data_IF_723248661471
#
_entry.id   IF_723248661471
#
_cell.length_a   1.000
_cell.length_b   1.000
_cell.length_c   1.000
_cell.angle_alpha   90.00
_cell.angle_beta   90.00
_cell.angle_gamma   90.00
#
_symmetry.space_group_name_H-M   'P 1'
#
loop_
_entity.id
_entity.type
_entity.pdbx_description
1 polymer ?
#
# COMPACT_ATOMS: atom_id res chain seq x y z
N UNK A 1 11.60 -22.14 -20.56
CA UNK A 1 12.55 -20.88 -20.74
C UNK A 1 12.73 -20.88 -18.66
N UNK A 2 13.86 -20.34 -18.63
CA UNK A 2 14.56 -20.77 -17.52
C UNK A 2 14.37 -18.87 -17.00
N UNK A 3 14.47 -18.75 -15.34
CA UNK A 3 14.28 -17.66 -14.61
C UNK A 3 15.15 -17.74 -13.64
N UNK A 4 15.66 -16.02 -13.70
CA UNK A 4 16.42 -15.95 -12.45
C UNK A 4 15.78 -14.73 -11.58
N UNK A 5 15.15 -15.04 -10.85
CA UNK A 5 14.28 -14.04 -10.10
C UNK A 5 15.54 -13.27 -8.71
N UNK A 6 15.66 -12.03 -9.05
CA UNK A 6 15.83 -11.24 -7.76
C UNK A 6 14.53 -10.37 -7.41
N UNK A 7 14.62 -10.67 -5.74
CA UNK A 7 13.25 -10.23 -4.81
C UNK A 7 14.09 -8.86 -4.22
N UNK A 8 14.51 -8.06 -4.17
CA UNK A 8 15.08 -6.96 -3.38
C UNK A 8 13.77 -6.15 -3.03
N UNK A 9 13.98 -4.93 -2.06
CA UNK A 9 13.10 -4.35 -1.12
C UNK A 9 12.87 -3.51 -1.98
N UNK A 10 11.61 -2.18 -2.27
CA UNK A 10 11.92 -1.39 -3.04
C UNK A 10 12.88 -0.31 -3.39
N UNK A 11 13.07 0.21 -2.43
CA UNK A 11 14.46 1.36 -2.55
C UNK A 11 15.67 0.45 -3.11
N UNK A 12 15.64 -0.40 -3.03
CA UNK A 12 16.95 -1.28 -3.66
C UNK A 12 16.84 -1.53 -4.78
N UNK A 13 14.97 -2.21 -5.36
CA UNK A 13 15.17 -2.14 -6.72
C UNK A 13 15.37 -0.64 -7.65
N UNK A 14 15.08 0.57 -7.29
CA UNK A 14 15.50 1.65 -8.28
C UNK A 14 16.75 1.27 -7.93
N UNK A 15 17.83 1.55 -7.17
CA UNK A 15 19.08 1.96 -7.19
C UNK A 15 19.94 0.65 -8.55
N UNK A 16 19.47 -0.61 -7.87
CA UNK A 16 19.24 -1.55 -8.84
C UNK A 16 19.57 -1.75 -10.65
N UNK A 17 18.55 -1.08 -10.80
CA UNK A 17 18.05 -0.97 -12.01
C UNK A 17 18.35 0.73 -12.82
N UNK A 18 18.83 1.70 -11.86
CA UNK A 18 19.44 2.65 -11.97
C UNK A 18 21.06 2.13 -12.34
N UNK A 19 21.90 1.50 -11.55
CA UNK A 19 23.19 0.96 -11.99
C UNK A 19 23.01 0.03 -12.92
N UNK A 20 22.19 -0.88 -13.23
CA UNK A 20 21.96 -2.11 -14.65
C UNK A 20 21.88 -0.77 -15.54
N UNK A 21 21.20 0.35 -15.59
CA UNK A 21 20.87 1.18 -17.04
C UNK A 21 21.95 1.74 -18.02
N UNK A 22 23.42 1.58 -16.90
CA UNK A 22 24.59 2.26 -17.31
C UNK A 22 25.04 1.53 -18.03
N UNK A 23 24.71 -0.05 -18.70
CA UNK A 23 25.01 -0.68 -18.99
C UNK A 23 24.92 -0.73 -20.37
N UNK A 24 25.66 -1.17 -21.51
CA UNK A 24 25.03 -0.97 -23.08
C UNK A 24 23.90 -2.37 -23.25
N UNK A 25 24.29 -3.42 -21.90
CA UNK A 25 23.17 -4.56 -22.23
C UNK A 25 23.14 -4.71 -20.83
N UNK A 26 21.84 -4.72 -20.08
CA UNK A 26 21.65 -4.52 -18.79
C UNK A 26 21.10 -6.30 -18.69
N UNK A 27 20.97 -6.98 -17.51
CA UNK A 27 21.42 -7.81 -16.31
C UNK A 27 20.01 -8.28 -16.73
N UNK A 28 19.06 -7.20 -15.86
CA UNK A 28 17.66 -7.30 -16.35
C UNK A 28 16.96 -7.45 -17.32
N UNK A 29 15.82 -8.01 -17.70
CA UNK A 29 15.00 -8.05 -19.08
C UNK A 29 13.80 -7.58 -18.77
N UNK A 30 12.98 -7.18 -17.60
CA UNK A 30 11.75 -6.82 -17.35
C UNK A 30 11.90 -6.92 -15.80
N UNK A 31 10.78 -5.88 -14.98
CA UNK A 31 10.78 -5.89 -13.42
C UNK A 31 9.20 -5.27 -12.83
N UNK A 32 9.02 -5.82 -12.18
CA UNK A 32 7.74 -6.17 -11.28
C UNK A 32 8.02 -4.68 -9.91
N UNK A 33 7.04 -3.85 -10.17
CA UNK A 33 6.93 -2.73 -9.62
C UNK A 33 5.95 -1.95 -8.77
N UNK A 34 6.29 -2.41 -7.25
CA UNK A 34 4.80 -1.62 -6.33
C UNK A 34 4.73 -0.42 -6.60
N UNK A 35 3.13 0.29 -6.70
CA UNK A 35 3.10 1.34 -6.87
C UNK A 35 3.61 2.56 -5.88
N UNK A 36 4.48 3.29 -6.03
CA UNK A 36 4.92 4.47 -5.25
C UNK A 36 4.80 6.11 -6.75
N UNK A 37 5.36 6.66 -5.44
CA UNK A 37 5.24 8.68 -6.52
C UNK A 37 6.55 8.50 -6.91
N UNK A 38 7.75 7.51 -7.10
CA UNK A 38 9.17 7.87 -7.58
C UNK A 38 9.33 6.86 -9.14
N UNK A 39 8.38 5.79 -9.50
CA UNK A 39 8.20 5.45 -10.68
C UNK A 39 8.15 5.97 -11.73
N UNK A 40 7.45 7.16 -12.13
CA UNK A 40 7.23 7.80 -12.92
C UNK A 40 8.85 9.03 -13.19
N UNK A 41 8.64 9.62 -11.95
CA UNK A 41 10.23 10.69 -12.07
C UNK A 41 11.15 9.80 -12.01
N UNK A 42 11.64 8.49 -11.46
CA UNK A 42 13.11 8.40 -11.42
C UNK A 42 12.74 7.57 -12.24
N UNK A 43 12.31 6.43 -12.97
CA UNK A 43 12.18 5.60 -13.71
C UNK A 43 12.02 5.42 -15.04
N UNK A 44 10.45 5.76 -15.03
CA UNK A 44 10.24 6.23 -16.77
C UNK A 44 10.60 7.91 -17.37
N UNK A 45 9.93 8.52 -16.97
CA UNK A 45 10.75 9.63 -17.58
C UNK A 45 12.53 10.00 -17.83
N UNK A 46 13.29 9.06 -16.99
CA UNK A 46 14.77 9.07 -17.24
C UNK A 46 15.06 7.97 -17.96
N UNK A 47 14.03 7.01 -18.56
CA UNK A 47 14.38 5.88 -20.28
C UNK A 47 14.98 5.21 -19.25
N UNK A 48 14.97 4.82 -18.15
CA UNK A 48 15.08 3.41 -17.62
C UNK A 48 14.31 2.28 -17.67
N UNK A 49 13.05 2.46 -17.79
CA UNK A 49 12.15 1.53 -17.65
C UNK A 49 11.15 2.13 -18.97
N UNK A 50 10.63 1.29 -20.03
CA UNK A 50 9.82 1.01 -20.96
C UNK A 50 7.94 0.59 -20.57
N UNK A 51 7.23 1.07 -20.59
CA UNK A 51 5.98 0.11 -20.67
C UNK A 51 5.53 -0.35 -21.89
N UNK A 52 5.02 -1.61 -21.89
CA UNK A 52 4.75 -2.55 -22.88
C UNK A 52 3.37 -2.82 -22.38
N UNK A 53 2.13 -2.54 -22.97
CA UNK A 53 0.96 -3.09 -23.02
C UNK A 53 0.61 -3.85 -24.02
N UNK A 54 0.47 -5.07 -23.71
CA UNK A 54 -0.50 -6.20 -24.55
C UNK A 54 -1.56 -5.61 -25.33
N UNK A 55 -1.83 -6.24 -26.39
CA UNK A 55 -2.41 -5.78 -27.35
C UNK A 55 -4.18 -6.39 -26.78
N UNK A 56 -4.02 -7.80 -26.45
CA UNK A 56 -5.20 -8.15 -26.17
C UNK A 56 -5.79 -7.72 -24.82
N UNK A 57 -4.58 -7.47 -23.71
CA UNK A 57 -4.71 -6.97 -22.59
C UNK A 57 -5.57 -5.46 -23.04
N UNK A 58 -5.51 -5.12 -23.52
CA UNK A 58 -5.77 -3.22 -23.90
C UNK A 58 -7.16 -3.29 -24.63
N UNK A 59 -6.84 -4.25 -25.04
CA UNK A 59 -8.81 -5.26 -25.74
C UNK A 59 -10.07 -5.24 -25.06
N UNK A 60 -9.41 -6.21 -24.14
CA UNK A 60 -10.03 -7.02 -22.69
C UNK A 60 -10.45 -5.22 -21.82
N UNK A 61 -9.75 -4.34 -21.81
CA UNK A 61 -9.64 -3.50 -20.90
C UNK A 61 -10.56 -2.14 -21.40
N UNK A 62 -11.09 -2.50 -22.65
CA UNK A 62 -12.29 -1.59 -23.43
C UNK A 62 -10.89 -0.20 -24.08
N UNK A 63 -9.76 -0.22 -24.58
CA UNK A 63 -8.52 0.75 -25.04
C UNK A 63 -7.48 -0.03 -25.89
N UNK A 64 -7.32 1.13 -26.68
CA UNK A 64 -5.81 0.23 -27.12
C UNK A 64 -4.89 0.63 -26.51
N UNK A 65 -3.41 0.09 -27.52
CA UNK A 65 -2.34 0.82 -26.48
C UNK A 65 -1.90 1.49 -26.51
N UNK A 66 -1.85 2.18 -27.60
CA UNK A 66 -1.53 3.34 -27.87
C UNK A 66 -2.69 4.83 -26.77
N UNK A 67 -3.68 4.65 -26.77
CA UNK A 67 -4.73 4.96 -26.12
C UNK A 67 -4.41 5.06 -24.76
N UNK A 68 -3.86 3.98 -24.36
CA UNK A 68 -3.63 3.77 -22.54
C UNK A 68 -2.47 4.12 -21.67
N UNK A 69 -2.89 5.37 -21.34
CA UNK A 69 -1.42 6.72 -20.60
C UNK A 69 -1.35 6.13 -19.64
N UNK A 70 -1.59 5.10 -18.44
CA UNK A 70 -1.47 4.22 -17.65
C UNK A 70 0.11 3.00 -17.63
N UNK A 71 0.87 2.70 -16.92
CA UNK A 71 1.28 1.54 -16.77
C UNK A 71 0.47 0.06 -16.55
N UNK A 72 1.29 -0.78 -16.90
CA UNK A 72 0.71 -1.92 -17.10
C UNK A 72 1.06 -2.62 -15.77
N UNK A 73 -1.18 -2.79 -15.31
CA UNK A 73 -0.84 -3.69 -13.87
C UNK A 73 -0.81 -4.96 -14.40
N UNK A 74 -0.15 -5.50 -12.77
CA UNK A 74 -0.67 -6.98 -12.61
C UNK A 74 -1.31 -7.39 -11.59
N UNK A 75 -1.22 -6.82 -10.92
CA UNK A 75 -2.26 -7.01 -9.39
C UNK A 75 -2.14 -5.74 -8.73
N UNK A 76 -4.05 -5.71 -7.88
CA UNK A 76 -3.86 -4.55 -6.96
C UNK A 76 -3.66 -5.45 -5.78
N UNK A 77 -2.81 -4.90 -4.54
CA UNK A 77 -3.40 -5.25 -3.42
C UNK A 77 -3.60 -4.33 -2.74
N UNK A 78 -4.33 -4.59 -1.33
CA UNK A 78 -4.78 -3.71 -0.55
C UNK A 78 -4.10 -3.99 1.16
N UNK A 79 -3.69 -2.93 1.24
CA UNK A 79 -3.78 -3.47 3.02
C UNK A 79 -4.84 -2.33 3.55
N UNK A 80 -5.07 -2.96 4.77
CA UNK A 80 -6.30 -3.05 5.45
C UNK A 80 -5.72 -2.75 7.20
N UNK A 81 -6.74 -2.36 7.55
CA UNK A 81 -6.70 -2.20 9.11
C UNK A 81 -7.17 -3.17 10.08
N UNK A 82 -6.26 -4.35 10.48
CA UNK A 82 -6.86 -5.76 11.19
C UNK A 82 -6.27 -5.58 12.60
N UNK A 83 -7.35 -6.10 13.51
CA UNK A 83 -7.44 -6.11 14.81
C UNK A 83 -7.23 -7.61 15.35
N UNK A 84 -7.07 -7.74 16.30
CA UNK A 84 -7.00 -8.81 16.87
C UNK A 84 -8.43 -8.97 17.91
N UNK A 85 -9.24 -9.75 17.61
CA UNK A 85 -10.65 -10.08 18.17
C UNK A 85 -10.76 -10.52 19.27
N UNK A 86 -9.58 -11.41 20.25
CA UNK A 86 -9.71 -12.49 21.57
C UNK A 86 -9.99 -11.11 22.37
N UNK A 87 -9.59 -10.03 22.78
CA UNK A 87 -9.54 -8.97 23.70
C UNK A 87 -11.26 -8.33 23.79
N UNK A 88 -11.06 -7.12 24.43
CA UNK A 88 -12.22 -6.39 24.57
C UNK A 88 -12.22 -4.76 23.75
N UNK A 89 -11.18 -4.82 23.09
CA UNK A 89 -11.21 -3.77 21.98
C UNK A 89 -11.49 -3.56 20.84
N UNK A 90 -12.25 -2.52 20.33
CA UNK A 90 -13.37 -2.80 19.11
C UNK A 90 -12.76 -1.20 18.53
N UNK A 91 -12.80 -1.25 17.07
CA UNK A 91 -12.06 -0.04 16.12
C UNK A 91 -12.85 -0.04 15.39
N UNK A 92 -13.97 0.57 15.15
CA UNK A 92 -15.26 1.34 14.63
C UNK A 92 -15.11 2.74 13.72
N UNK A 93 -13.98 3.34 13.91
CA UNK A 93 -13.25 4.37 13.77
C UNK A 93 -12.30 4.39 12.88
N UNK A 94 -11.85 5.21 12.08
CA UNK A 94 -10.68 5.46 11.71
C UNK A 94 -9.59 6.03 12.92
N UNK A 95 -10.13 7.10 13.77
CA UNK A 95 -9.75 7.67 14.60
C UNK A 95 -9.12 6.99 16.09
N UNK A 96 -10.09 5.88 16.06
CA UNK A 96 -9.66 4.65 16.97
C UNK A 96 -8.35 3.98 17.13
N UNK A 97 -7.44 4.36 15.90
CA UNK A 97 -5.90 3.43 15.79
C UNK A 97 -5.29 4.66 15.67
N UNK A 98 -5.30 5.94 16.33
CA UNK A 98 -4.37 6.77 16.88
C UNK A 98 -5.27 7.50 17.86
N UNK A 99 -5.38 6.96 18.96
CA UNK A 99 -6.26 7.51 20.27
C UNK A 99 -5.27 7.09 21.17
N UNK A 100 -4.97 7.56 22.36
CA UNK A 100 -4.18 7.68 23.76
C UNK A 100 -3.57 6.12 23.82
N UNK A 101 -2.25 5.81 24.09
CA UNK A 101 -1.60 4.58 23.94
C UNK A 101 -2.29 3.52 23.01
N UNK A 102 -2.89 3.57 21.80
CA UNK A 102 -2.57 3.24 20.92
C UNK A 102 -1.41 2.76 20.16
N UNK A 103 -0.77 1.69 19.46
CA UNK A 103 0.75 1.55 18.91
C UNK A 103 0.34 0.43 17.77
N UNK A 104 -0.14 0.87 16.71
CA UNK A 104 -0.41 -0.05 15.68
C UNK A 104 1.13 -0.49 14.89
N UNK A 105 0.95 -2.23 14.22
CA UNK A 105 1.98 -2.41 13.94
C UNK A 105 1.97 -2.24 12.72
N UNK A 106 2.90 -1.18 12.08
CA UNK A 106 3.25 -1.31 10.31
C UNK A 106 4.23 -1.70 10.04
N UNK A 107 4.39 -1.65 8.99
CA UNK A 107 5.74 -1.26 8.14
C UNK A 107 6.30 0.22 8.10
N UNK A 108 7.63 -0.02 8.73
CA UNK A 108 8.72 1.26 8.56
C UNK A 108 9.07 1.80 7.45
N UNK A 109 8.07 2.97 7.58
CA UNK A 109 7.87 4.27 5.93
C UNK A 109 8.87 4.73 5.61
N UNK A 110 10.03 4.62 6.38
CA UNK A 110 11.62 4.84 5.99
C UNK A 110 12.11 3.94 4.98
N UNK A 111 12.04 2.87 5.00
CA UNK A 111 12.36 1.31 3.82
C UNK A 111 11.24 0.99 2.87
N UNK A 112 10.29 1.53 3.12
CA UNK A 112 9.17 1.30 2.28
C UNK A 112 8.17 2.58 1.75
N UNK A 113 8.21 2.32 -0.13
CA UNK A 113 7.43 3.34 -0.30
C UNK A 113 6.28 3.35 -0.29
N UNK A 114 5.75 2.19 -0.49
CA UNK A 114 3.72 1.89 -0.12
C UNK A 114 3.50 2.63 0.93
N UNK A 115 4.45 2.78 1.76
CA UNK A 115 3.59 3.12 2.95
C UNK A 115 3.58 4.76 3.15
N UNK A 116 4.90 4.95 2.42
CA UNK A 116 4.63 6.74 2.59
C UNK A 116 3.44 7.01 1.27
N UNK A 117 3.22 6.55 0.17
CA UNK A 117 1.92 7.05 -0.18
C UNK A 117 0.91 6.69 -0.09
N UNK A 118 0.23 5.72 1.24
CA UNK A 118 -0.77 5.99 2.01
C UNK A 118 -1.15 7.13 2.86
N UNK A 119 -0.03 7.79 3.46
CA UNK A 119 0.17 8.89 3.93
C UNK A 119 -0.28 10.36 3.29
N UNK A 120 0.37 9.87 1.70
CA UNK A 120 0.21 11.21 0.44
C UNK A 120 -1.57 11.00 0.10
N UNK A 121 -1.71 9.60 0.09
CA UNK A 121 -3.09 9.31 -0.03
C UNK A 121 -4.13 9.98 0.94
N UNK A 122 -3.87 10.46 2.44
CA UNK A 122 -4.61 11.17 3.31
C UNK A 122 -4.63 12.27 3.24
N UNK A 123 -4.20 13.02 2.49
CA UNK A 123 -3.96 14.32 2.13
C UNK A 123 -4.60 15.03 0.65
N UNK A 124 -4.99 14.07 0.14
CA UNK A 124 -6.21 14.59 -1.29
C UNK A 124 -7.17 14.77 -0.24
N UNK A 125 -7.88 15.67 -0.88
CA UNK A 125 -9.40 15.99 -0.76
C UNK A 125 -10.35 15.11 -0.22
N UNK A 126 -10.73 14.57 -1.09
CA UNK A 126 -11.54 13.06 -0.94
C UNK A 126 -11.25 12.11 0.58
N UNK A 127 -9.66 12.32 0.36
CA UNK A 127 -9.49 11.23 1.94
C UNK A 127 -9.55 11.92 2.79
N UNK A 128 -9.45 13.04 2.79
CA UNK A 128 -9.44 14.19 3.68
C UNK A 128 -10.67 14.36 4.18
N UNK A 129 -11.82 14.72 3.95
CA UNK A 129 -13.02 15.02 3.98
C UNK A 129 -13.64 13.40 5.07
N UNK A 130 -13.17 12.26 4.21
CA UNK A 130 -13.76 11.00 5.17
C UNK A 130 -12.72 11.08 6.28
N UNK A 131 -11.60 11.67 6.46
CA UNK A 131 -11.29 11.99 8.20
C UNK A 131 -11.87 12.56 8.88
N UNK A 132 -12.28 13.55 8.44
CA UNK A 132 -13.47 14.76 9.09
C UNK A 132 -14.61 14.45 8.81
N UNK A 133 -15.19 13.53 8.26
CA UNK A 133 -16.58 12.83 8.44
C UNK A 133 -16.44 11.88 9.85
N UNK A 134 -15.38 11.18 9.50
CA UNK A 134 -15.40 10.03 10.95
C UNK A 134 -14.51 11.15 12.26
N UNK A 135 -14.19 12.07 11.91
CA UNK A 135 -14.44 12.89 13.21
C UNK A 135 -15.16 13.08 13.92
N UNK A 136 -15.92 13.78 13.23
CA UNK A 136 -17.65 14.67 13.02
C UNK A 136 -18.56 13.50 13.72
N UNK A 137 -18.12 11.95 13.47
CA UNK A 137 -18.69 10.66 13.75
C UNK A 137 -18.87 10.48 15.26
N UNK A 138 -17.38 11.08 15.86
CA UNK A 138 -16.84 11.00 17.48
C UNK A 138 -18.24 11.63 18.22
N UNK A 139 -18.10 10.86 19.40
CA UNK A 139 -18.48 11.57 20.69
C UNK A 139 -17.48 12.57 20.96
N UNK A 140 -18.38 13.53 22.12
CA UNK A 140 -17.54 14.27 22.14
C UNK A 140 -16.35 14.78 23.03
N UNK A 141 -15.98 13.57 23.59
CA UNK A 141 -14.83 13.54 24.63
C UNK A 141 -14.06 12.92 23.77
N UNK A 142 -13.94 11.78 22.53
CA UNK A 142 -13.41 11.54 21.32
C UNK A 142 -12.72 13.39 20.58
N UNK A 143 -13.79 13.74 20.37
CA UNK A 143 -13.76 14.89 19.51
C UNK A 143 -12.72 15.91 20.54
N UNK A 144 -13.27 16.07 21.87
CA UNK A 144 -12.03 16.83 22.72
C UNK A 144 -10.49 16.20 22.79
N UNK A 145 -10.44 15.21 22.42
CA UNK A 145 -9.51 14.95 22.78
C UNK A 145 -7.87 14.91 21.43
N UNK A 146 -9.02 15.03 20.07
CA UNK A 146 -8.33 15.05 19.02
C UNK A 146 -8.45 16.35 18.39
N UNK A 147 -9.39 17.56 18.53
CA UNK A 147 -9.55 18.83 18.45
C UNK A 147 -7.84 19.48 18.27
N UNK A 148 -6.90 19.86 19.47
CA UNK A 148 -6.17 20.40 19.82
C UNK A 148 -4.61 20.44 18.71
N UNK A 149 -4.68 18.81 18.52
CA UNK A 149 -4.28 18.39 17.42
C UNK A 149 -4.58 18.67 15.99
N UNK A 150 -5.64 18.53 15.98
CA UNK A 150 -6.29 19.64 14.48
C UNK A 150 -5.81 20.85 14.38
N UNK A 151 -6.26 21.48 15.12
CA UNK A 151 -5.68 23.22 15.64
C UNK A 151 -4.29 23.43 15.23
N UNK A 152 -3.41 22.83 15.62
CA UNK A 152 -2.57 22.87 15.95
C UNK A 152 -1.70 22.42 14.12
N UNK A 153 -2.68 21.45 13.42
CA UNK A 153 -2.00 21.64 12.14
C UNK A 153 -2.81 22.25 10.72
N UNK A 154 -3.42 22.72 11.75
CA UNK A 154 -4.13 24.74 10.28
C UNK A 154 -3.66 25.17 9.84
N UNK A 155 -2.12 25.88 10.65
CA UNK A 155 -1.42 26.20 9.78
C UNK A 155 -0.19 26.02 8.79
N UNK A 156 0.01 24.58 9.33
CA UNK A 156 0.59 23.82 7.60
C UNK A 156 -0.58 23.18 6.83
N UNK A 157 -1.65 23.01 6.79
CA UNK A 157 -2.15 22.51 6.13
C UNK A 157 -2.60 23.57 4.89
N UNK A 158 -2.75 24.85 5.51
CA UNK A 158 -2.87 26.10 4.44
C UNK A 158 -1.41 26.21 4.00
N UNK A 159 -0.01 26.19 4.64
CA UNK A 159 1.21 26.59 3.96
C UNK A 159 1.23 25.07 2.94
N UNK A 160 0.86 24.10 3.22
CA UNK A 160 1.08 22.85 2.02
C UNK A 160 -0.26 23.06 0.84
N UNK A 161 -0.97 24.29 0.98
CA UNK A 161 -2.14 24.38 0.16
C UNK A 161 -2.72 23.31 -0.17
N UNK A 162 -3.08 22.57 1.42
CA UNK A 162 -4.35 21.37 1.36
C UNK A 162 -5.48 22.35 1.77
N UNK A 163 -6.39 21.31 1.00
CA UNK A 163 -8.11 21.59 0.87
C UNK A 163 -8.67 21.87 2.46
N UNK A 164 -9.59 22.10 2.40
CA UNK A 164 -10.58 22.64 3.44
C UNK A 164 -10.45 21.90 5.00
N UNK A 165 -10.08 20.55 4.91
CA UNK A 165 -10.15 19.53 5.28
C UNK A 165 -8.64 18.99 5.46
N UNK A 166 -7.35 19.33 4.79
CA UNK A 166 -6.19 19.07 5.32
C UNK A 166 -5.79 19.08 6.58
N UNK A 167 -6.12 19.88 7.54
CA UNK A 167 -6.00 19.74 8.92
C UNK A 167 -5.83 18.72 9.64
N UNK A 168 -7.29 17.96 9.58
CA UNK A 168 -7.48 16.54 10.12
C UNK A 168 -6.45 15.52 9.54
N UNK A 169 -6.29 15.55 8.51
CA UNK A 169 -5.44 14.50 7.17
C UNK A 169 -3.93 14.52 8.17
N UNK A 170 -3.64 16.15 8.39
CA UNK A 170 -2.31 15.87 9.18
C UNK A 170 -2.36 16.06 10.29
N UNK A 171 -3.17 15.94 11.25
CA UNK A 171 -3.61 15.61 12.34
C UNK A 171 -3.34 13.97 12.84
N UNK A 172 -4.17 13.40 11.79
CA UNK A 172 -4.48 11.95 11.52
C UNK A 172 -2.42 11.70 11.08
N UNK A 173 -2.19 11.64 10.37
CA UNK A 173 -0.87 11.45 10.20
C UNK A 173 -0.02 11.80 11.27
N UNK A 174 0.23 13.13 11.80
CA UNK A 174 0.79 13.20 13.22
C UNK A 174 1.01 12.13 14.11
N UNK A 175 -0.79 11.92 14.48
CA UNK A 175 -0.76 10.95 15.69
C UNK A 175 -0.35 9.68 15.25
N UNK A 176 -0.28 8.92 13.88
CA UNK A 176 -0.19 7.59 13.29
C UNK A 176 1.66 7.88 13.49
N UNK A 177 2.32 8.39 12.72
CA UNK A 177 3.79 8.74 12.86
C UNK A 177 4.20 8.82 13.99
N UNK A 178 3.66 9.31 15.18
CA UNK A 178 4.48 9.37 16.04
C UNK A 178 3.98 8.44 17.48
N UNK A 179 3.51 7.24 16.54
CA UNK A 179 2.46 6.25 17.64
C UNK A 179 2.93 5.00 17.20
N UNK A 180 3.06 5.18 15.14
CA UNK A 180 2.81 3.20 15.18
C UNK A 180 4.13 2.56 15.38
N UNK A 181 4.00 0.86 15.83
CA UNK A 181 5.16 0.29 16.12
C UNK A 181 5.69 0.20 14.76
N UNK A 182 7.01 0.32 14.21
CA UNK A 182 7.58 -0.14 12.81
C UNK A 182 8.08 -1.67 12.89
N UNK A 183 7.55 -2.13 12.23
CA UNK A 183 7.64 -3.54 11.68
C UNK A 183 9.01 -3.81 10.22
N UNK A 184 9.20 -4.89 10.02
CA UNK A 184 10.08 -5.23 9.10
C UNK A 184 9.54 -5.37 7.97
N UNK A 185 7.75 -6.58 8.00
CA UNK A 185 7.36 -6.39 7.12
C UNK A 185 6.25 -7.05 7.25
N UNK A 186 5.10 -7.38 6.31
CA UNK A 186 3.47 -7.33 6.62
C UNK A 186 3.75 -8.99 7.04
N UNK A 187 4.39 -9.80 7.01
CA UNK A 187 4.35 -11.17 7.24
C UNK A 187 4.82 -10.66 8.84
N UNK A 188 5.48 -10.24 9.45
CA UNK A 188 5.80 -10.35 11.07
C UNK A 188 4.42 -9.70 12.01
N UNK A 189 3.90 -8.74 10.90
CA UNK A 189 2.55 -8.39 11.98
C UNK A 189 1.56 -9.20 11.84
N UNK A 190 1.28 -10.09 10.39
CA UNK A 190 -0.13 -10.70 10.62
C UNK A 190 0.30 -12.02 11.56
N UNK A 191 1.74 -12.46 11.65
CA UNK A 191 1.81 -13.75 12.18
C UNK A 191 1.45 -13.14 13.95
N UNK A 192 1.53 -11.97 14.09
CA UNK A 192 1.23 -11.25 15.79
C UNK A 192 -0.08 -11.31 15.54
N UNK A 193 -0.87 -10.66 14.53
CA UNK A 193 -2.06 -10.64 15.19
C UNK A 193 -3.05 -11.65 15.30
N UNK A 194 -2.57 -13.11 14.70
CA UNK A 194 -2.97 -13.96 14.31
C UNK A 194 -3.19 -14.66 15.79
N UNK A 195 -2.41 -14.37 16.35
CA UNK A 195 -1.74 -15.16 17.70
C UNK A 195 -2.83 -14.76 18.80
N UNK A 196 -3.60 -15.53 19.61
CA UNK A 196 -4.40 -15.76 20.84
C UNK A 196 -3.78 -14.68 21.58
N UNK A 197 -2.45 -14.46 21.69
CA UNK A 197 -2.23 -13.76 22.66
C UNK A 197 -1.37 -12.39 22.69
N UNK A 198 -2.09 -12.25 21.23
CA UNK A 198 -1.78 -10.41 20.55
C UNK A 198 -3.62 -9.81 20.98
N UNK A 199 -4.02 -9.88 22.08
CA UNK A 199 -4.99 -9.75 22.49
C UNK A 199 -5.11 -8.41 22.41
N UNK A 200 -6.19 -7.22 22.01
CA UNK A 200 -6.45 -5.86 21.33
C UNK A 200 -4.98 -5.46 20.72
N UNK A 201 -4.41 -6.43 20.37
CA UNK A 201 -3.50 -4.93 19.15
C UNK A 201 -4.24 -5.43 17.84
N UNK A 202 -3.39 -4.26 17.04
CA UNK A 202 -3.91 -4.24 15.90
C UNK A 202 -2.98 -3.66 14.93
N UNK A 203 -3.18 -3.35 13.34
CA UNK A 203 -1.85 -3.40 12.60
C UNK A 203 -2.46 -3.09 11.00
N UNK A 204 -1.73 -2.34 10.39
CA UNK A 204 -2.01 -1.81 9.12
C UNK A 204 -1.17 -2.92 8.03
N UNK A 205 -2.18 -3.77 7.39
CA UNK A 205 -1.19 -4.71 6.78
C UNK A 205 -1.86 -5.26 5.37
N UNK A 206 -1.15 -5.94 4.35
CA UNK A 206 -1.81 -6.69 3.46
C UNK A 206 -2.34 -7.85 3.80
N UNK A 207 -4.09 -7.27 3.52
CA UNK A 207 -5.03 -8.78 3.62
C UNK A 207 -4.58 -9.81 3.10
N UNK A 208 -3.89 -10.15 1.77
CA UNK A 208 -3.29 -11.58 1.56
C UNK A 208 -2.69 -12.40 2.24
N UNK A 209 -2.02 -11.82 3.23
CA UNK A 209 -1.26 -12.26 4.04
C UNK A 209 -1.76 -14.01 5.16
N UNK A 210 -3.53 -12.95 5.21
CA UNK A 210 -3.78 -14.03 5.95
C UNK A 210 -4.07 -15.53 5.28
N UNK A 211 -4.04 -15.91 3.68
CA UNK A 211 -3.79 -17.17 2.88
C UNK A 211 -3.16 -17.98 3.82
N UNK A 212 -1.75 -17.46 4.11
CA UNK A 212 -0.38 -18.03 4.47
C UNK A 212 -0.54 -18.34 6.21
N UNK A 213 -1.78 -18.42 6.82
CA UNK A 213 -1.41 -18.91 7.89
C UNK A 213 -1.91 -19.75 8.01
N UNK A 214 -1.07 -20.86 9.20
CA UNK A 214 -1.28 -22.01 9.67
C UNK A 214 -2.17 -22.31 10.92
N UNK A 215 -3.04 -22.90 10.73
CA UNK A 215 -3.94 -22.45 12.26
C UNK A 215 -3.44 -23.84 13.09
N UNK A 216 -3.21 -23.52 14.21
CA UNK A 216 -2.73 -24.12 15.48
C UNK A 216 -3.43 -23.83 17.10
N UNK A 217 -2.60 -24.64 17.72
CA UNK A 217 -3.29 -23.93 19.17
C UNK A 217 -2.42 -22.76 19.43
N UNK A 218 -4.15 -21.69 19.44
CA UNK A 218 -3.89 -20.07 19.32
C UNK A 218 -3.37 -19.49 18.87
N UNK A 219 -2.95 -19.95 17.40
CA UNK A 219 -3.29 -19.36 16.06
C UNK A 219 -4.15 -19.27 15.21
N UNK A 220 -4.64 -18.29 14.96
CA UNK A 220 -5.73 -18.60 13.76
C UNK A 220 -6.30 -17.70 12.97
N UNK A 221 -6.89 -17.41 12.10
CA UNK A 221 -7.35 -16.47 11.06
C UNK A 221 -8.78 -15.88 12.15
N UNK A 222 -9.33 -16.53 12.44
CA UNK A 222 -10.42 -16.26 13.28
C UNK A 222 -10.23 -15.33 14.55
N UNK A 223 -9.06 -15.58 14.96
CA UNK A 223 -8.77 -14.38 15.68
C UNK A 223 -8.90 -12.57 15.22
N UNK A 224 -8.71 -12.58 14.08
CA UNK A 224 -8.59 -11.92 13.29
C UNK A 224 -10.20 -10.62 12.70
N UNK A 225 -10.26 -9.20 12.83
CA UNK A 225 -11.16 -8.84 12.71
C UNK A 225 -10.64 -7.69 11.48
N UNK A 226 -11.40 -7.60 10.28
CA UNK A 226 -11.02 -6.43 9.23
C UNK A 226 -12.12 -5.07 10.08
N UNK A 227 -11.23 -3.93 10.00
CA UNK A 227 -12.06 -3.20 10.29
C UNK A 227 -13.30 -2.73 9.85
N UNK A 228 -12.67 -2.57 8.32
CA UNK A 228 -13.47 -1.83 7.61
C UNK A 228 -14.71 -3.15 6.84
N UNK A 229 -14.71 -4.23 7.29
CA UNK A 229 -15.94 -5.28 7.08
C UNK A 229 -16.80 -4.94 7.94
N UNK A 230 -16.78 -4.34 9.46
CA UNK A 230 -17.75 -4.10 10.09
C UNK A 230 -18.80 -3.25 9.73
N UNK A 231 -20.31 -3.48 10.33
CA UNK A 231 -21.30 -2.63 9.16
C UNK A 231 -21.36 -1.42 9.94
N UNK A 232 -20.74 -0.85 10.69
CA UNK A 232 -20.49 0.53 11.82
C UNK A 232 -19.41 1.11 11.39
N UNK A 233 -18.30 0.53 10.78
CA UNK A 233 -17.20 1.04 10.71
C UNK A 233 -17.20 2.43 10.08
N UNK A 234 -16.08 3.45 10.04
CA UNK A 234 -16.81 5.13 9.89
C UNK A 234 -15.37 5.99 9.57
N UNK A 235 -14.93 5.60 8.27
CA UNK A 235 -13.78 6.31 7.69
C UNK A 235 -12.82 5.37 6.84
N UNK A 236 -11.47 5.74 7.22
CA UNK A 236 -10.38 5.20 6.23
C UNK A 236 -10.10 4.04 7.28
N UNK A 237 -10.48 2.80 6.10
CA UNK A 237 -10.17 1.51 5.98
C UNK A 237 -8.62 1.22 5.61
N UNK A 238 -8.53 1.49 5.15
CA UNK A 238 -7.08 0.63 4.42
C UNK A 238 -7.01 2.00 3.49
N UNK A 239 -5.97 0.78 1.97
CA UNK A 239 -5.51 1.53 1.16
C UNK A 239 -5.15 0.79 -0.17
N UNK A 240 -5.34 0.65 -1.08
CA UNK A 240 -5.20 -0.03 -2.54
C UNK A 240 -4.31 0.39 -3.23
N UNK A 241 -2.40 -0.63 -3.56
CA UNK A 241 -2.04 -0.38 -4.53
C UNK A 241 -1.50 -1.24 -5.47
N UNK A 242 -1.08 -0.72 -6.48
CA UNK A 242 -0.90 -1.92 -7.96
C UNK A 242 1.21 -2.34 -8.05
N UNK A 243 0.64 -3.31 -9.11
CA UNK A 243 2.15 -4.06 -9.16
C UNK A 243 2.08 -3.69 -10.44
N UNK A 244 2.89 -2.94 -10.92
CA UNK A 244 2.82 -2.70 -12.29
C UNK A 244 4.14 -3.55 -13.21
N UNK A 245 4.42 -3.69 -14.29
CA UNK A 245 5.28 -4.39 -15.19
C UNK A 245 6.03 -3.32 -16.23
N UNK A 246 7.04 -3.59 -16.01
CA UNK A 246 8.05 -3.04 -17.80
C UNK A 246 9.19 -4.04 -17.81
N UNK A 247 9.61 -3.45 -19.37
CA UNK A 247 10.44 -3.86 -19.67
C UNK A 247 11.84 -2.57 -19.57
N UNK A 248 13.17 -2.97 -19.28
CA UNK A 248 13.91 -2.09 -18.61
C UNK A 248 14.63 -1.54 -20.45
N UNK A 249 15.04 -0.77 -20.30
CA UNK A 249 15.54 0.06 -21.82
C UNK A 249 16.43 -1.03 -22.16
N UNK A 250 17.46 -1.14 -20.97
CA UNK A 250 18.77 -1.67 -21.87
C UNK A 250 18.18 -3.39 -21.81
N UNK A 251 17.11 -4.18 -22.01
CA UNK A 251 17.05 -5.35 -21.92
C UNK A 251 18.02 -6.41 -22.37
N UNK A 252 18.00 -7.41 -22.30
CA UNK A 252 18.92 -8.23 -22.74
C UNK A 252 17.88 -9.40 -23.88
N UNK A 253 16.77 -9.34 -23.59
CA UNK A 253 15.91 -9.92 -24.10
C UNK A 253 14.14 -9.40 -24.26
N UNK A 254 14.18 -8.38 -24.67
CA UNK A 254 13.01 -7.20 -24.60
C UNK A 254 11.71 -8.04 -25.09
N UNK A 255 12.08 -8.70 -26.37
CA UNK A 255 10.65 -9.54 -27.11
C UNK A 255 10.57 -10.87 -26.00
N UNK A 256 11.68 -11.24 -25.64
CA UNK A 256 10.70 -12.58 -24.73
C UNK A 256 10.46 -11.87 -23.35
N UNK A 257 10.43 -10.57 -22.58
CA UNK A 257 10.41 -9.81 -21.68
C UNK A 257 8.76 -9.46 -22.11
N UNK A 258 8.43 -8.75 -23.52
CA UNK A 258 6.94 -8.45 -23.70
C UNK A 258 6.30 -10.10 -23.53
N UNK A 259 6.81 -11.12 -24.28
CA UNK A 259 6.03 -12.16 -24.35
C UNK A 259 5.67 -12.76 -23.24
N UNK A 260 6.29 -12.57 -22.13
CA UNK A 260 6.18 -12.89 -20.90
C UNK A 260 5.27 -12.34 -20.14
N UNK A 261 5.02 -11.13 -19.87
CA UNK A 261 4.14 -9.83 -19.67
C UNK A 261 3.11 -9.89 -20.27
N UNK A 262 2.77 -10.52 -21.50
CA UNK A 262 1.33 -10.70 -22.28
C UNK A 262 0.66 -12.07 -21.87
N UNK A 263 2.14 -13.00 -21.37
CA UNK A 263 1.38 -14.44 -21.32
C UNK A 263 0.97 -14.34 -19.39
N UNK A 264 1.09 -13.75 -18.23
CA UNK A 264 1.11 -13.16 -17.64
C UNK A 264 -0.12 -12.56 -17.24
N UNK A 265 -0.49 -11.65 -17.99
CA UNK A 265 -1.87 -10.09 -17.90
C UNK A 265 -2.83 -11.14 -19.01
N UNK A 266 -2.56 -11.67 -20.20
CA UNK A 266 -3.49 -12.10 -20.83
C UNK A 266 -3.75 -13.26 -20.98
N UNK A 267 -3.21 -14.33 -19.94
CA UNK A 267 -3.78 -15.60 -20.06
C UNK A 267 -3.87 -16.08 -18.66
N UNK A 268 -5.13 -16.84 -18.05
CA UNK A 268 -5.72 -17.38 -16.81
C UNK A 268 -4.36 -18.54 -16.44
N UNK A 269 -3.65 -19.39 -17.10
CA UNK A 269 -2.53 -19.73 -16.74
C UNK A 269 -1.58 -18.89 -15.92
N UNK A 270 -1.12 -18.19 -17.14
CA UNK A 270 0.22 -16.98 -16.47
C UNK A 270 -0.16 -16.51 -15.24
N UNK A 271 -1.77 -16.17 -15.17
CA UNK A 271 -2.12 -15.13 -14.03
C UNK A 271 -1.82 -15.86 -12.70
N UNK A 272 -2.41 -17.28 -12.96
CA UNK A 272 -2.90 -17.77 -11.61
C UNK A 272 -1.76 -18.42 -10.48
N UNK A 273 -0.55 -17.98 -10.75
CA UNK A 273 0.34 -17.79 -9.76
C UNK A 273 0.30 -16.17 -8.92
N UNK A 274 -0.14 -15.40 -9.33
CA UNK A 274 -0.72 -14.60 -8.67
C UNK A 274 -2.13 -13.86 -8.00
#
# INVERSE_FOLDING_TARGET
MEFDWQQPKNNKIFDQLTADSLKDVGTYAMTLIQDGNQIESKMVRTGILDTFIPLDWAAANGTTAEEYEGYLPLQTLNKVFMFNNTGSKTYKNCWDFVAEGEHGLYMDIDSEIVGKNFLYMLTEDTYAAYLKAAFDALDAEKQAYFKPVIDEMAADAADLGLGADGAYALAWIKLWVESYNAQTDDGPICNTLVSKSATDQFGLLVYSKLRSVEESAGVSKNNITVAAYQDDYTGIGGYGYCHYLFVTENSPLPWTACAFIAYMTCTADGFSAW
#
